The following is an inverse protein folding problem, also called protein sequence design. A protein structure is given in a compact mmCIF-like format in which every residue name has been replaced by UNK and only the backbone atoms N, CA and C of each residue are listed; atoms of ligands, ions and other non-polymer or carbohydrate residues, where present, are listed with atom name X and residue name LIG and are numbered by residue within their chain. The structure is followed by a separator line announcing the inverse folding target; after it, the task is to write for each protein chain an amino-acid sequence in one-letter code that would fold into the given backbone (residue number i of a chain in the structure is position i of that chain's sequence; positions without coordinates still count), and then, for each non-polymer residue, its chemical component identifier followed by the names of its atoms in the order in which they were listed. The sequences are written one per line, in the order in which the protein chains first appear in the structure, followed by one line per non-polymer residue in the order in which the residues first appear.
data_IF_939796550972
#
_entry.id   IF_939796550972
#
_cell.length_a   1.000
_cell.length_b   1.000
_cell.length_c   1.000
_cell.angle_alpha   90.00
_cell.angle_beta   90.00
_cell.angle_gamma   90.00
#
_symmetry.space_group_name_H-M   'P 1'
#
loop_
_entity.id
_entity.type
_entity.pdbx_description
1 polymer ?
#
# COMPACT_ATOMS: atom_id res chain seq x y z
N UNK A 1 -18.86 6.80 12.54
CA UNK A 1 -17.83 6.67 14.17
C UNK A 1 -17.60 5.50 14.77
N UNK A 2 -17.60 4.77 14.23
CA UNK A 2 -17.18 3.21 15.01
C UNK A 2 -16.70 2.31 14.42
N UNK A 3 -15.75 3.08 13.56
CA UNK A 3 -14.36 1.81 12.96
C UNK A 3 -13.48 1.95 13.68
N UNK A 4 -12.82 3.11 14.01
CA UNK A 4 -11.10 3.74 14.69
C UNK A 4 -10.81 2.34 15.55
N UNK A 5 -11.36 1.70 16.29
CA UNK A 5 -11.22 0.72 17.74
C UNK A 5 -10.55 -0.23 17.18
N UNK A 6 -10.07 -1.13 16.32
CA UNK A 6 -9.40 -2.46 16.54
C UNK A 6 -8.53 -2.59 14.93
N UNK A 7 -8.43 -1.42 14.02
CA UNK A 7 -7.34 -1.51 12.79
C UNK A 7 -6.10 -0.64 13.40
N UNK A 8 -5.08 -1.65 14.01
CA UNK A 8 -3.67 -1.05 14.03
C UNK A 8 -3.38 -0.85 12.93
N UNK A 9 -3.57 -0.05 12.06
CA UNK A 9 -2.71 0.44 10.74
C UNK A 9 -1.71 1.89 11.02
N UNK A 10 -1.13 2.12 10.57
CA UNK A 10 0.24 2.87 10.64
C UNK A 10 0.31 3.68 8.98
N UNK A 11 -0.94 3.42 8.05
CA UNK A 11 -0.77 3.86 6.97
C UNK A 11 -2.12 4.76 7.33
N UNK A 12 -2.57 5.63 5.96
CA UNK A 12 -3.64 6.18 5.74
C UNK A 12 -4.38 6.44 4.13
N UNK A 13 -5.82 6.14 3.79
CA UNK A 13 -6.54 5.78 2.68
C UNK A 13 -7.18 7.48 2.35
N UNK A 14 -6.61 8.32 3.08
CA UNK A 14 -6.59 9.75 2.70
C UNK A 14 -5.65 10.08 1.49
N UNK A 15 -5.60 10.89 0.24
CA UNK A 15 -4.76 10.84 -0.53
C UNK A 15 -3.68 12.34 0.37
N UNK A 16 -2.58 12.15 -0.40
CA UNK A 16 -1.88 13.21 0.32
C UNK A 16 -0.89 13.52 -0.84
N UNK A 17 -0.93 13.03 -2.54
CA UNK A 17 0.00 13.20 -3.23
C UNK A 17 -0.93 14.18 -4.34
N UNK A 18 -0.04 14.72 -5.38
CA UNK A 18 -0.38 14.41 -6.50
C UNK A 18 -0.76 13.13 -7.24
N UNK A 19 0.08 11.97 -7.22
CA UNK A 19 -0.41 10.79 -7.63
C UNK A 19 -0.20 9.70 -5.91
N UNK A 20 -1.31 9.06 -5.83
CA UNK A 20 -1.08 8.11 -4.88
C UNK A 20 -1.05 6.78 -5.07
N UNK A 21 -0.55 5.91 -4.64
CA UNK A 21 -0.14 4.68 -4.98
C UNK A 21 -0.76 3.91 -3.96
N UNK A 22 -1.71 2.83 -3.94
CA UNK A 22 -2.90 1.83 -3.02
C UNK A 22 -2.90 0.34 -3.29
N UNK A 23 -1.41 0.23 -3.04
CA UNK A 23 -0.84 -1.20 -3.41
C UNK A 23 -2.09 -2.48 -2.54
N UNK A 24 -2.31 -3.46 -3.40
CA UNK A 24 -3.30 -4.65 -2.69
C UNK A 24 -4.55 -3.78 -2.00
N UNK A 25 -5.08 -2.74 -2.49
CA UNK A 25 -5.92 -1.48 -1.59
C UNK A 25 -5.46 -1.05 -0.68
N UNK A 26 -4.22 -1.00 -0.44
CA UNK A 26 -3.74 0.28 0.38
C UNK A 26 -4.33 -0.19 2.35
N UNK A 27 -4.43 -1.22 2.34
CA UNK A 27 -4.66 -1.44 4.10
C UNK A 27 -3.85 -2.76 4.08
N UNK A 28 -4.16 -4.05 4.15
CA UNK A 28 -3.43 -5.49 4.70
C UNK A 28 -2.81 -5.94 3.36
N UNK A 29 -1.44 -6.11 3.46
CA UNK A 29 -0.39 -6.46 2.52
C UNK A 29 -0.54 -8.40 2.52
N UNK A 30 -0.28 -9.07 1.59
CA UNK A 30 -0.34 -10.62 1.41
C UNK A 30 0.76 -10.69 2.84
N UNK A 31 1.06 -11.94 2.84
CA UNK A 31 2.07 -12.61 4.01
C UNK A 31 2.35 -11.86 5.13
N UNK A 32 1.63 -10.47 5.61
CA UNK A 32 1.22 -10.07 6.62
C UNK A 32 0.13 -10.38 7.77
N UNK A 33 0.23 -11.22 9.15
CA UNK A 33 -0.45 -11.09 9.92
C UNK A 33 -1.58 -10.62 10.41
N UNK A 34 -2.67 -10.58 9.65
CA UNK A 34 -3.89 -9.30 10.07
C UNK A 34 -5.06 -10.49 11.17
N UNK A 35 -4.79 -11.12 11.53
CA UNK A 35 -5.57 -12.06 12.65
C UNK A 35 -5.67 -10.90 13.84
N UNK A 36 -7.08 -10.88 14.59
CA UNK A 36 -7.70 -10.02 15.64
C UNK A 36 -6.24 -10.52 16.94
N UNK A 37 -6.36 -11.70 16.91
CA UNK A 37 -5.09 -12.31 18.03
C UNK A 37 -3.91 -11.90 17.54
N UNK A 38 -3.18 -11.87 16.78
CA UNK A 38 -1.82 -11.07 15.70
C UNK A 38 -1.84 -9.35 16.37
N UNK A 39 -3.00 -8.97 15.89
CA UNK A 39 -3.55 -7.04 16.23
C UNK A 39 -3.32 -6.91 17.71
N UNK A 40 -3.85 -8.17 18.26
CA UNK A 40 -3.93 -7.78 19.85
C UNK A 40 -2.72 -8.23 20.66
N UNK A 41 -2.05 -9.19 19.98
CA UNK A 41 -0.86 -9.96 20.78
C UNK A 41 0.36 -9.02 20.13
N UNK A 42 0.46 -7.90 18.80
CA UNK A 42 1.07 -7.35 18.91
C UNK A 42 1.19 -6.21 19.84
N UNK A 43 -0.24 -5.44 20.22
CA UNK A 43 -0.28 -4.66 21.04
C UNK A 43 0.41 -4.93 22.60
N UNK A 44 -0.48 -5.69 22.82
CA UNK A 44 0.32 -6.43 24.47
C UNK A 44 1.88 -6.52 24.23
N UNK A 45 2.44 -6.80 23.53
CA UNK A 45 3.75 -7.72 23.22
C UNK A 45 4.44 -6.00 23.25
N UNK A 46 4.12 -5.27 22.85
CA UNK A 46 4.68 -4.09 22.76
C UNK A 46 4.65 -2.87 24.28
N UNK A 47 3.86 -3.69 25.34
CA UNK A 47 3.59 -3.42 27.16
C UNK A 47 4.92 -4.41 28.05
N UNK A 48 5.30 -5.29 27.00
CA UNK A 48 6.21 -6.23 28.04
C UNK A 48 7.67 -7.08 27.41
N UNK A 49 7.16 -6.89 25.92
CA UNK A 49 9.03 -7.49 25.82
C UNK A 49 9.14 -6.09 24.53
N UNK A 50 10.73 -6.24 25.03
CA UNK A 50 11.04 -4.80 24.17
C UNK A 50 10.91 -4.84 22.78
N UNK A 51 10.76 -3.50 22.09
CA UNK A 51 10.84 -3.23 20.60
C UNK A 51 11.22 -4.11 19.23
N UNK A 52 11.31 -5.61 19.17
CA UNK A 52 11.51 -6.28 18.26
C UNK A 52 10.16 -6.64 17.94
N UNK A 53 9.39 -7.09 18.53
CA UNK A 53 8.12 -8.00 18.50
C UNK A 53 7.19 -6.61 17.65
N UNK A 54 7.19 -5.27 18.01
CA UNK A 54 6.29 -4.12 17.50
C UNK A 54 6.75 -4.36 16.05
N UNK A 55 8.02 -4.69 15.62
CA UNK A 55 8.89 -4.66 13.90
C UNK A 55 8.27 -5.86 13.67
N UNK A 56 7.40 -6.75 13.58
CA UNK A 56 7.49 -7.91 12.91
C UNK A 56 6.03 -7.71 12.47
N UNK A 57 4.88 -7.55 13.19
CA UNK A 57 2.99 -8.12 13.08
C UNK A 57 2.61 -6.37 12.84
N UNK A 58 2.87 -5.37 13.40
CA UNK A 58 2.17 -3.90 12.77
C UNK A 58 2.81 -3.33 12.07
N UNK A 59 4.49 -3.49 11.81
CA UNK A 59 5.32 -3.15 10.86
C UNK A 59 5.18 -3.81 9.58
N UNK A 60 4.78 -5.05 9.01
CA UNK A 60 4.87 -5.67 7.85
C UNK A 60 4.10 -4.98 7.05
N UNK A 61 2.85 -4.71 7.01
CA UNK A 61 1.85 -4.01 6.14
C UNK A 61 2.42 -2.59 5.51
N UNK A 62 3.21 -1.89 7.47
CA UNK A 62 3.30 -0.38 6.97
C UNK A 62 4.78 -0.11 6.03
N UNK A 63 5.94 -1.41 6.10
CA UNK A 63 6.82 -1.69 5.74
C UNK A 63 6.88 -1.48 4.75
N UNK A 64 5.77 -2.35 3.83
CA UNK A 64 5.67 -2.75 1.98
C UNK A 64 6.26 -1.75 1.73
N UNK A 65 5.29 -0.22 1.76
CA UNK A 65 5.63 0.64 0.83
C UNK A 65 6.89 0.70 0.91
N UNK A 66 7.96 0.82 1.75
CA UNK A 66 9.65 1.07 1.48
C UNK A 66 9.83 0.29 0.73
N UNK A 67 9.59 -1.46 0.70
CA UNK A 67 10.11 -2.23 0.58
C UNK A 67 9.95 -1.96 -1.25
N UNK A 68 8.81 -2.30 -2.00
CA UNK A 68 8.37 -1.77 -3.16
C UNK A 68 8.92 -0.21 -3.62
N UNK A 69 9.07 0.22 -3.12
CA UNK A 69 10.18 1.60 -3.14
C UNK A 69 11.58 1.32 -4.16
N UNK A 70 12.64 0.63 -2.84
CA UNK A 70 13.33 0.03 -3.10
C UNK A 70 13.70 -1.03 -3.83
N UNK A 71 12.89 -1.65 -4.45
CA UNK A 71 12.59 -2.21 -5.57
C UNK A 71 12.20 -1.84 -6.89
N UNK A 72 11.42 -0.41 -7.08
CA UNK A 72 11.24 0.26 -8.24
C UNK A 72 12.84 0.94 -8.78
N UNK A 73 13.47 1.22 -7.52
CA UNK A 73 14.75 1.98 -7.93
C UNK A 73 15.76 1.17 -8.61
N UNK A 74 15.63 -0.39 -7.75
CA UNK A 74 16.98 -1.29 -9.01
C UNK A 74 16.53 -2.28 -10.10
N UNK A 75 15.26 -1.21 -10.62
CA UNK A 75 14.19 -2.10 -12.01
C UNK A 75 14.08 -3.70 -11.78
N UNK A 76 14.05 -3.77 -10.59
CA UNK A 76 13.67 -5.50 -10.27
C UNK A 76 12.35 -6.11 -10.65
N UNK A 77 11.31 -5.13 -10.11
CA UNK A 77 9.20 -5.36 -10.64
C UNK A 77 8.83 -4.24 -11.48
N UNK A 78 8.34 -4.34 -12.42
CA UNK A 78 7.37 -3.63 -13.17
C UNK A 78 5.95 -3.67 -12.78
N UNK A 79 5.10 -3.00 -11.91
CA UNK A 79 3.59 -3.37 -11.42
C UNK A 79 2.60 -2.65 -12.62
N UNK A 80 1.78 -3.28 -13.17
CA UNK A 80 0.56 -2.55 -13.55
C UNK A 80 0.20 -1.97 -12.79
N UNK A 81 -0.50 -1.18 -13.19
CA UNK A 81 -1.03 0.17 -12.39
C UNK A 81 -2.31 0.41 -12.71
N UNK A 82 -3.46 0.50 -12.42
CA UNK A 82 -4.78 0.79 -12.80
C UNK A 82 -5.39 2.37 -12.16
N UNK A 83 -5.86 3.00 -13.18
CA UNK A 83 -6.24 4.77 -12.96
C UNK A 83 -7.41 4.36 -11.93
N UNK A 84 -7.56 4.26 -10.60
CA UNK A 84 -8.71 4.66 -10.03
C UNK A 84 -9.60 5.83 -9.62
N UNK A 85 -11.52 6.13 -10.76
CA UNK A 85 -11.59 7.85 -10.05
C UNK A 85 -11.85 8.03 -8.90
N UNK A 86 -12.15 7.38 -7.96
CA UNK A 86 -12.14 7.77 -6.55
C UNK A 86 -12.13 6.57 -6.01
N UNK A 87 -12.20 6.67 -4.25
CA UNK A 87 -12.15 6.21 -3.15
C UNK A 87 -12.95 4.89 -3.28
N UNK A 88 -13.99 5.45 -3.96
CA UNK A 88 -15.61 4.10 -3.95
C UNK A 88 -15.12 2.99 -4.72
N UNK A 89 -14.04 3.50 -6.07
CA UNK A 89 -13.94 2.52 -6.89
C UNK A 89 -12.97 1.85 -6.34
N UNK A 90 -11.78 2.51 -6.15
CA UNK A 90 -10.75 1.95 -4.87
C UNK A 90 -11.00 0.51 -4.43
N UNK A 91 -11.96 0.82 -3.37
CA UNK A 91 -12.48 -0.22 -2.26
C UNK A 91 -13.17 -1.17 -3.34
N UNK A 92 -14.36 -0.86 -3.92
CA UNK A 92 -15.21 -2.20 -4.92
C UNK A 92 -13.74 -2.84 -5.91
N UNK A 93 -12.85 -2.53 -5.68
CA UNK A 93 -11.63 -2.58 -7.20
C UNK A 93 -12.14 -2.37 -8.94
N UNK A 94 -12.53 -1.42 -8.81
CA UNK A 94 -13.98 -1.03 -10.31
C UNK A 94 -12.24 0.04 -10.87
N UNK A 95 -11.26 -0.35 -10.72
CA UNK A 95 -9.93 0.58 -11.42
C UNK A 95 -9.98 0.24 -12.56
N UNK A 96 -9.78 1.32 -13.97
CA UNK A 96 -9.59 0.95 -15.10
C UNK A 96 -7.95 0.53 -15.69
N UNK A 97 -7.11 -0.58 -15.98
CA UNK A 97 -6.41 -0.07 -16.68
C UNK A 97 -6.00 0.40 -17.14
N UNK A 98 -4.60 1.53 -17.77
CA UNK A 98 -4.09 2.80 -18.07
C UNK A 98 -4.54 2.29 -19.41
N UNK A 99 -4.68 3.49 -20.37
CA UNK A 99 -4.41 3.27 -21.70
C UNK A 99 -3.17 3.08 -22.05
N UNK A 100 -2.92 2.44 -23.20
CA UNK A 100 -1.57 2.22 -23.70
C UNK A 100 -0.85 3.05 -23.68
N UNK A 101 0.35 3.84 -23.01
CA UNK A 101 0.80 4.40 -22.76
C UNK A 101 0.51 5.62 -21.91
N UNK A 102 -0.04 5.40 -21.12
CA UNK A 102 -0.38 6.56 -20.09
C UNK A 102 -0.08 5.62 -18.48
N UNK A 103 0.25 4.79 -18.51
CA UNK A 103 0.47 3.64 -16.91
C UNK A 103 1.81 4.74 -16.68
N UNK A 104 1.69 5.01 -15.25
CA UNK A 104 3.31 5.27 -14.59
C UNK A 104 3.79 4.38 -13.90
N UNK A 105 4.96 4.26 -13.90
CA UNK A 105 5.16 3.32 -12.92
C UNK A 105 5.22 3.93 -11.30
N UNK A 106 5.19 2.88 -10.90
CA UNK A 106 4.99 3.10 -9.53
C UNK A 106 6.32 3.18 -8.36
N UNK A 107 6.90 4.66 -7.30
CA UNK A 107 7.93 4.16 -7.14
C UNK A 107 8.66 5.15 -7.75
N UNK A 108 9.85 4.72 -7.42
CA UNK A 108 11.00 6.07 -8.16
C UNK A 108 10.92 5.81 -9.83
N UNK A 109 10.52 5.01 -10.79
CA UNK A 109 10.10 4.83 -12.14
C UNK A 109 8.76 5.63 -12.29
N UNK A 110 8.44 6.33 -11.36
CA UNK A 110 7.20 7.47 -11.50
C UNK A 110 7.37 8.96 -12.16
N UNK A 111 7.47 8.65 -13.52
CA UNK A 111 7.61 9.55 -14.95
C UNK A 111 6.06 10.57 -14.83
N UNK A 112 6.31 11.99 -14.09
CA UNK A 112 5.25 12.63 -14.01
C UNK A 112 4.75 13.31 -15.44
N UNK A 113 3.88 13.39 -15.63
CA UNK A 113 3.03 14.48 -16.80
C UNK A 113 2.46 15.54 -16.59
N UNK A 114 2.87 16.62 -16.66
CA UNK A 114 2.03 17.59 -16.08
C UNK A 114 1.13 18.21 -16.05
N UNK A 115 0.28 17.12 -17.02
CA UNK A 115 -1.56 17.12 -17.29
C UNK A 115 -2.34 16.87 -16.23
N UNK A 116 -2.10 16.51 -14.94
CA UNK A 116 -2.94 16.14 -13.57
C UNK A 116 -2.94 17.64 -13.00
N UNK A 117 -4.48 17.89 -13.31
CA UNK A 117 -4.31 19.58 -12.43
C UNK A 117 -5.49 19.18 -10.81
N UNK A 118 -5.62 17.62 -10.91
CA UNK A 118 -5.72 16.85 -9.44
C UNK A 118 -5.29 15.87 -8.89
N UNK A 119 -4.96 15.58 -7.75
CA UNK A 119 -4.67 14.41 -7.15
C UNK A 119 -5.11 13.55 -7.61
N UNK A 120 -4.46 11.98 -7.80
CA UNK A 120 -5.13 10.95 -9.08
C UNK A 120 -4.52 9.77 -8.08
N UNK A 121 -5.75 8.83 -7.99
CA UNK A 121 -5.38 7.48 -7.57
C UNK A 121 -5.40 6.56 -8.43
N UNK A 122 -4.02 6.03 -8.08
CA UNK A 122 -3.79 4.29 -8.56
C UNK A 122 -3.58 3.17 -7.57
N UNK A 123 -4.60 1.99 -8.70
CA UNK A 123 -4.23 0.43 -7.48
C UNK A 123 -3.18 0.21 -8.17
N UNK A 124 -2.25 -0.74 -7.53
CA UNK A 124 -1.58 -2.14 -8.33
C UNK A 124 -1.66 -2.93 -7.03
N UNK A 125 -1.20 -4.10 -7.77
CA UNK A 125 -1.42 -5.69 -6.91
C UNK A 125 0.69 -6.32 -7.10
N UNK A 126 0.41 -6.87 -5.88
CA UNK A 126 1.78 -7.69 -5.91
C UNK A 126 1.45 -8.78 -5.10
N UNK A 127 2.51 -9.91 -5.37
CA UNK A 127 2.10 -11.43 -4.87
C UNK A 127 2.92 -10.98 -3.24
N UNK A 128 3.11 -12.02 -2.22
CA UNK A 128 2.87 -12.02 -1.23
C UNK A 128 4.92 -12.66 -0.87
N UNK A 129 5.39 -12.87 -1.77
CA UNK A 129 6.78 -12.93 -1.66
C UNK A 129 7.68 -12.44 -2.14
N UNK A 130 8.68 -12.14 -2.04
CA UNK A 130 10.09 -10.96 -2.51
C UNK A 130 10.41 -12.29 -3.48
N UNK A 131 10.91 -11.17 -4.84
CA UNK A 131 10.23 -10.18 -5.00
C UNK A 131 9.05 -9.76 -5.07
N UNK A 132 8.20 -8.91 -5.26
CA UNK A 132 6.94 -8.63 -4.50
C UNK A 132 6.21 -8.46 -6.58
N UNK A 133 7.00 -9.23 -6.94
CA UNK A 133 6.70 -9.44 -8.68
C UNK A 133 6.36 -11.01 -9.09
#
# INVERSE_FOLDING_TARGET
MLQVLFTVSQGTLVPMGTVDFYVNGGEDQPSCANSVIGRVSAFFNTLGSGFDSMRTALGCSHMRATQLFMQSVNHVCGWPTYLCPDQDSLQQDQCTPCDTGQCHGMGYNLVYQSVLHSSVCYRTNTPELFPFC
#
